data_IF_543304631082
#
_entry.id   IF_543304631082
#
_cell.length_a   1.000
_cell.length_b   1.000
_cell.length_c   1.000
_cell.angle_alpha   90.00
_cell.angle_beta   90.00
_cell.angle_gamma   90.00
#
_symmetry.space_group_name_H-M   'P 1'
#
loop_
_entity.id
_entity.type
_entity.pdbx_description
1 polymer ?
#
# COMPACT_ATOMS: atom_id res chain seq x y z
N UNK A 1 18.44 16.37 2.89
CA UNK A 1 17.45 15.85 1.56
C UNK A 1 16.19 16.78 1.47
N UNK A 2 15.95 17.13 0.44
CA UNK A 2 14.47 18.46 0.81
C UNK A 2 13.33 17.82 0.66
N UNK A 3 12.58 18.12 1.74
CA UNK A 3 11.38 17.75 1.78
C UNK A 3 10.50 17.75 0.26
N UNK A 4 9.60 16.64 0.00
CA UNK A 4 8.92 16.53 -1.41
C UNK A 4 7.05 16.10 -1.02
N UNK A 5 6.35 16.24 -2.09
CA UNK A 5 4.95 16.07 -1.68
C UNK A 5 4.21 15.58 -3.07
N UNK A 6 3.85 14.34 -2.70
CA UNK A 6 3.39 12.71 -3.39
C UNK A 6 1.65 13.25 -3.08
N UNK A 7 0.52 13.23 -4.28
CA UNK A 7 -0.49 13.43 -4.57
C UNK A 7 -1.07 11.95 -4.34
N UNK A 8 -1.74 11.65 -2.88
CA UNK A 8 -2.32 10.35 -2.26
C UNK A 8 -3.83 10.13 -2.64
N UNK A 9 -4.38 8.99 -3.11
CA UNK A 9 -5.62 8.68 -2.65
C UNK A 9 -5.46 7.58 -2.44
N UNK A 10 -7.11 7.20 -1.76
CA UNK A 10 -8.09 6.15 -1.37
C UNK A 10 -7.69 4.93 -2.09
N UNK A 11 -6.96 3.56 -2.25
CA UNK A 11 -6.92 2.57 -2.88
C UNK A 11 -8.44 2.36 -3.54
N UNK A 12 -9.67 2.18 -2.53
CA UNK A 12 -11.39 2.06 -2.99
C UNK A 12 -11.83 3.54 -3.17
N UNK A 13 -11.82 4.15 -4.34
CA UNK A 13 -12.48 4.68 -4.57
C UNK A 13 -14.41 4.60 -4.49
N UNK A 14 -14.58 3.07 -4.25
CA UNK A 14 -15.71 2.12 -3.90
C UNK A 14 -15.38 1.25 -3.38
N UNK A 15 -16.32 0.49 -2.78
CA UNK A 15 -16.43 -0.68 -2.39
C UNK A 15 -16.04 -1.36 -0.54
N UNK A 16 -15.41 0.09 -0.22
CA UNK A 16 -14.69 -0.29 1.34
C UNK A 16 -15.78 -0.08 2.34
N UNK A 17 -15.31 -1.61 3.57
CA UNK A 17 -16.32 -1.54 4.17
C UNK A 17 -16.04 -1.23 5.56
N UNK A 18 -14.75 -1.56 6.09
CA UNK A 18 -14.73 -1.34 7.56
C UNK A 18 -12.99 -0.99 7.74
N UNK A 19 -12.42 -0.19 8.63
CA UNK A 19 -10.99 -0.08 9.46
C UNK A 19 -10.76 -1.93 10.19
N UNK A 20 -9.47 -2.13 9.86
CA UNK A 20 -9.35 -3.73 10.09
C UNK A 20 -8.45 -3.84 11.03
N UNK A 21 -7.19 -3.12 11.01
CA UNK A 21 -6.05 -2.87 11.71
C UNK A 21 -5.19 -1.65 11.18
N UNK A 22 -4.40 -0.91 12.03
CA UNK A 22 -3.48 0.32 11.87
C UNK A 22 -2.55 -0.03 12.64
N UNK A 23 -1.00 0.49 12.24
CA UNK A 23 0.03 0.53 12.45
C UNK A 23 0.07 0.38 13.93
N UNK A 24 1.05 -0.44 14.33
CA UNK A 24 1.02 -1.25 15.91
C UNK A 24 -0.02 -1.89 16.56
N UNK A 25 -1.27 -2.39 15.87
CA UNK A 25 -2.22 -2.53 16.07
C UNK A 25 -2.50 -4.16 15.74
N UNK A 26 -2.89 -5.12 16.82
CA UNK A 26 -2.90 -6.80 16.42
C UNK A 26 -1.67 -7.31 15.69
N UNK A 27 -1.81 -7.73 14.70
CA UNK A 27 -0.92 -8.28 13.74
C UNK A 27 -0.02 -7.20 13.34
N UNK A 28 -0.09 -6.18 13.39
CA UNK A 28 1.15 -5.03 13.20
C UNK A 28 2.20 -5.15 13.73
N UNK A 29 3.26 -5.77 14.37
CA UNK A 29 3.95 -5.64 15.22
C UNK A 29 5.35 -5.66 13.98
N UNK A 30 6.30 -4.94 15.18
CA UNK A 30 7.81 -4.89 14.44
C UNK A 30 8.59 -5.89 14.76
N UNK A 31 9.52 -6.32 13.62
CA UNK A 31 10.42 -5.18 13.27
C UNK A 31 10.42 -4.78 12.02
N UNK A 32 9.62 -5.63 10.86
CA UNK A 32 9.50 -5.35 9.54
C UNK A 32 8.47 -4.27 9.63
N UNK A 33 8.84 -2.84 8.51
CA UNK A 33 8.15 -1.78 8.32
C UNK A 33 6.96 -1.98 7.73
N UNK A 34 7.08 -2.86 7.14
CA UNK A 34 5.88 -3.62 5.87
C UNK A 34 4.77 -4.00 6.76
N UNK A 35 5.13 -4.56 7.98
CA UNK A 35 3.92 -5.34 8.98
C UNK A 35 3.61 -4.01 10.06
N UNK A 36 4.71 -3.71 10.79
CA UNK A 36 4.44 -2.44 11.84
C UNK A 36 3.16 -1.72 11.55
N UNK A 37 3.80 -0.79 10.03
CA UNK A 37 3.00 0.15 9.58
C UNK A 37 1.51 -0.48 8.54
N UNK A 38 1.41 -1.59 8.71
CA UNK A 38 0.43 -2.18 7.36
C UNK A 38 -0.75 -1.27 8.07
N UNK A 39 -1.83 -1.29 7.22
CA UNK A 39 -3.12 -0.49 7.18
C UNK A 39 -3.96 -1.52 6.36
N UNK A 40 -4.52 -2.09 7.13
CA UNK A 40 -5.61 -3.16 6.67
C UNK A 40 -7.13 -2.71 6.45
N UNK A 41 -7.32 -2.55 4.91
CA UNK A 41 -8.44 -1.39 4.33
C UNK A 41 -9.24 -2.36 3.86
N UNK A 42 -10.78 -2.73 4.48
CA UNK A 42 -11.39 -3.95 4.72
C UNK A 42 -12.21 -3.44 3.55
N UNK A 43 -12.35 -4.20 2.77
CA UNK A 43 -13.71 -4.17 1.20
C UNK A 43 -13.61 -5.76 0.93
N UNK A 44 -14.55 -5.89 0.34
CA UNK A 44 -15.13 -7.48 -0.31
C UNK A 44 -14.37 -8.15 -1.14
N UNK A 45 -14.19 -9.58 -1.39
CA UNK A 45 -13.64 -9.76 -2.49
C UNK A 45 -14.07 -9.98 -3.52
N UNK A 46 -12.86 -9.47 -4.91
CA UNK A 46 -13.36 -9.13 -5.85
C UNK A 46 -13.45 -7.48 -6.11
N UNK A 47 -13.35 -6.27 -5.26
CA UNK A 47 -12.93 -5.34 -4.65
C UNK A 47 -12.14 -4.80 -5.86
N UNK A 48 -12.10 -3.63 -6.91
CA UNK A 48 -11.13 -3.80 -7.45
C UNK A 48 -10.19 -2.60 -6.61
N UNK A 49 -8.57 -2.90 -6.05
CA UNK A 49 -7.69 -2.47 -6.02
C UNK A 49 -6.85 -1.49 -6.98
N UNK A 50 -6.84 -0.40 -6.54
CA UNK A 50 -6.33 1.01 -7.49
C UNK A 50 -4.76 1.56 -6.56
N UNK A 51 -3.99 1.76 -7.45
CA UNK A 51 -3.13 2.75 -6.94
C UNK A 51 -2.88 3.67 -6.19
N UNK A 52 -2.61 4.09 -5.08
CA UNK A 52 -3.15 5.03 -4.50
C UNK A 52 -2.34 6.34 -4.38
N UNK A 53 -0.63 6.23 -5.54
CA UNK A 53 0.14 7.57 -5.56
C UNK A 53 0.46 7.10 -7.59
N UNK A 54 1.28 7.61 -7.83
CA UNK A 54 2.29 7.40 -9.36
C UNK A 54 3.12 6.70 -8.78
N UNK A 55 3.57 5.51 -9.45
CA UNK A 55 4.86 4.60 -8.62
C UNK A 55 5.53 3.85 -10.03
N UNK A 56 6.24 3.40 -9.96
CA UNK A 56 6.73 2.44 -10.29
C UNK A 56 7.23 1.01 -10.07
N UNK A 57 7.00 -0.15 -10.02
CA UNK A 57 7.00 -1.49 -9.42
C UNK A 57 8.50 -2.18 -8.84
N UNK A 58 8.95 -1.67 -8.32
CA UNK A 58 10.09 -2.64 -7.80
C UNK A 58 10.51 -4.01 -7.18
N UNK A 59 9.54 -3.95 -6.64
CA UNK A 59 9.14 -5.91 -6.45
C UNK A 59 7.95 -5.95 -6.51
N UNK A 60 7.87 -7.52 -7.67
CA UNK A 60 6.16 -8.03 -7.22
C UNK A 60 6.75 -9.48 -7.24
N UNK A 61 6.05 -10.17 -6.64
CA UNK A 61 5.59 -11.64 -6.10
C UNK A 61 4.30 -12.03 -6.86
N UNK A 62 3.84 -12.65 -8.46
CA UNK A 62 2.90 -12.93 -7.89
C UNK A 62 1.66 -14.31 -7.20
N UNK A 63 0.21 -13.84 -7.56
CA UNK A 63 -0.27 -14.88 -6.44
C UNK A 63 -0.10 -16.11 -7.16
N UNK A 64 0.49 -16.96 -6.14
CA UNK A 64 0.20 -18.10 -6.21
C UNK A 64 -0.20 -18.82 -5.01
N UNK A 65 -1.56 -19.35 -5.34
CA UNK A 65 -2.74 -20.40 -4.25
C UNK A 65 -1.98 -21.73 -3.53
N UNK A 66 -0.66 -22.18 -4.30
CA UNK A 66 -0.44 -23.23 -3.78
C UNK A 66 0.76 -22.64 -2.67
N UNK A 67 0.96 -21.18 -2.25
CA UNK A 67 2.05 -21.04 -1.74
C UNK A 67 1.32 -20.11 -0.19
N UNK A 68 -0.40 -20.13 -0.58
CA UNK A 68 -0.74 -19.64 0.31
C UNK A 68 -0.93 -19.87 1.94
N UNK A 69 -0.94 -19.10 3.19
CA UNK A 69 -1.04 -19.42 4.15
C UNK A 69 -2.42 -17.99 4.78
N UNK A 70 -2.58 -18.62 6.06
CA UNK A 70 -3.54 -17.78 6.77
C UNK A 70 -2.86 -16.17 6.82
N UNK A 71 -1.29 -16.50 6.71
CA UNK A 71 -0.26 -14.98 7.30
C UNK A 71 -0.22 -14.27 5.70
N UNK A 72 0.16 -15.12 4.69
CA UNK A 72 0.80 -14.65 3.53
C UNK A 72 0.18 -15.15 2.69
N UNK A 73 -0.62 -14.40 1.49
CA UNK A 73 -1.43 -14.85 0.85
C UNK A 73 -1.16 -13.57 -0.52
N UNK A 74 -1.99 -14.00 -1.38
CA UNK A 74 -2.23 -13.23 -2.96
C UNK A 74 -0.75 -12.49 -3.64
N UNK A 75 -0.89 -11.88 -4.55
CA UNK A 75 0.00 -11.19 -4.87
C UNK A 75 0.89 -10.41 -4.01
N UNK A 76 1.86 -10.07 -3.74
CA UNK A 76 2.57 -8.78 -3.57
C UNK A 76 3.05 -7.77 -4.28
N UNK A 77 3.20 -6.37 -4.24
CA UNK A 77 3.54 -5.20 -4.58
C UNK A 77 4.30 -4.58 -3.76
N UNK A 78 5.73 -4.05 -4.26
CA UNK A 78 6.32 -2.56 -4.08
C UNK A 78 6.49 -2.34 -4.62
N UNK A 79 6.20 -1.03 -4.78
CA UNK A 79 6.22 0.18 -5.73
C UNK A 79 6.57 1.56 -4.51
N UNK A 80 7.46 2.09 -5.69
CA UNK A 80 8.35 3.34 -5.35
C UNK A 80 7.59 4.89 -6.20
N UNK A 81 7.49 5.96 -5.69
CA UNK A 81 7.29 7.39 -5.52
C UNK A 81 8.11 7.11 -7.32
N UNK A 82 8.08 8.08 -8.09
CA UNK A 82 8.82 8.43 -9.25
C UNK A 82 10.49 9.39 -8.53
N UNK A 83 10.23 9.88 -7.79
CA UNK A 83 11.55 10.62 -7.13
C UNK A 83 12.54 9.29 -6.17
N UNK A 84 11.97 8.10 -5.82
CA UNK A 84 12.42 7.04 -5.24
C UNK A 84 12.88 6.98 -3.88
N UNK A 85 12.06 8.09 -2.84
CA UNK A 85 12.01 8.96 -1.52
C UNK A 85 10.68 8.10 -0.88
N UNK A 86 9.79 7.41 -1.27
CA UNK A 86 8.65 6.94 -1.00
C UNK A 86 8.33 5.81 -1.41
N UNK A 87 7.81 4.68 -0.87
CA UNK A 87 6.77 3.33 -1.34
C UNK A 87 5.82 2.78 -0.84
N UNK A 88 5.16 1.72 -1.59
CA UNK A 88 4.29 1.13 -0.98
C UNK A 88 4.27 -0.32 -1.24
N UNK A 89 3.62 -1.10 -0.29
CA UNK A 89 3.92 -2.65 -0.56
C UNK A 89 2.04 -2.98 -0.10
N UNK A 90 1.34 -3.39 -1.45
CA UNK A 90 0.26 -4.21 -1.59
C UNK A 90 0.36 -5.53 -1.22
N UNK A 91 -0.44 -6.22 -0.47
CA UNK A 91 -0.68 -7.64 -0.40
C UNK A 91 -2.03 -7.79 0.02
N UNK A 92 -2.40 -8.70 -0.41
CA UNK A 92 -3.84 -10.28 -0.22
C UNK A 92 -4.67 -9.36 -1.76
N UNK A 93 -3.91 -9.40 -2.70
CA UNK A 93 -4.32 -8.58 -4.02
C UNK A 93 -4.58 -10.45 -5.32
N UNK A 94 -5.73 -10.37 -6.01
CA UNK A 94 -5.40 -11.50 -7.14
C UNK A 94 -6.03 -10.36 -8.35
N UNK A 95 -5.91 -11.60 -9.04
CA UNK A 95 -6.38 -11.06 -10.57
C UNK A 95 -5.51 -9.26 -11.01
N UNK A 96 -4.25 -9.51 -10.57
CA UNK A 96 -3.38 -8.59 -11.21
C UNK A 96 -2.99 -8.34 -12.39
N UNK A 97 -2.97 -7.00 -13.46
CA UNK A 97 -2.90 -6.98 -15.00
C UNK A 97 -1.98 -7.62 -15.07
N UNK A 98 -1.88 -8.87 -16.37
CA UNK A 98 -0.65 -9.55 -16.88
C UNK A 98 0.33 -8.80 -17.60
N UNK A 99 0.19 -7.37 -17.47
CA UNK A 99 0.91 -6.18 -17.92
C UNK A 99 1.80 -5.70 -16.73
N UNK A 100 1.33 -6.14 -15.40
CA UNK A 100 2.15 -5.09 -14.84
C UNK A 100 3.20 -6.08 -14.13
N UNK A 101 4.71 -5.67 -14.22
CA UNK A 101 5.90 -6.24 -13.85
C UNK A 101 7.02 -5.43 -13.34
N UNK A 102 7.67 -5.86 -12.67
CA UNK A 102 9.02 -5.33 -12.12
C UNK A 102 9.56 -4.32 -13.12
N UNK A 103 9.55 -3.34 -12.69
CA UNK A 103 9.77 -1.72 -13.65
C UNK A 103 8.41 -1.20 -14.95
N UNK A 104 7.35 -2.05 -14.38
CA UNK A 104 6.22 -1.44 -14.95
C UNK A 104 5.57 0.23 -13.96
N UNK A 105 5.51 1.00 -14.64
CA UNK A 105 4.95 2.54 -14.50
C UNK A 105 3.42 2.58 -13.99
N UNK A 106 2.73 2.67 -13.39
CA UNK A 106 1.40 3.33 -12.90
C UNK A 106 1.16 4.90 -12.42
N UNK A 107 -0.05 4.98 -12.97
CA UNK A 107 -0.30 6.36 -12.52
C UNK A 107 -1.03 5.71 -11.29
N UNK A 108 -1.57 6.95 -10.34
CA UNK A 108 -2.61 7.06 -9.48
C UNK A 108 -3.45 6.53 -10.09
N UNK A 109 -4.56 5.70 -9.52
CA UNK A 109 -5.86 5.11 -9.85
C UNK A 109 -5.96 4.15 -10.85
N UNK A 110 -4.74 3.63 -10.95
CA UNK A 110 -4.50 2.41 -12.17
C UNK A 110 -5.21 1.35 -11.39
N UNK A 111 -5.22 0.19 -11.76
CA UNK A 111 -5.75 -0.68 -11.34
C UNK A 111 -4.57 -1.86 -11.29
N UNK A 112 -4.46 -2.45 -9.98
CA UNK A 112 -3.29 -2.90 -9.28
C UNK A 112 -3.96 -5.14 -9.26
N UNK A 113 -5.03 -4.77 -9.35
CA UNK A 113 -5.99 -6.29 -9.13
C UNK A 113 -7.37 -5.86 -8.53
N UNK A 114 -7.35 -6.63 -7.39
CA UNK A 114 -8.54 -7.10 -7.04
C UNK A 114 -8.18 -7.65 -5.19
N UNK A 115 -8.75 -6.87 -4.63
CA UNK A 115 -9.27 -7.71 -2.95
C UNK A 115 -8.99 -9.33 -3.17
N UNK A 116 -8.40 -10.56 -2.40
CA UNK A 116 -8.58 -11.59 -2.61
C UNK A 116 -8.95 -12.11 -0.78
N UNK A 117 -9.70 -12.77 -1.05
CA UNK A 117 -10.01 -13.81 0.25
C UNK A 117 -9.41 -14.73 0.16
N UNK A 118 -8.78 -15.03 1.53
CA UNK A 118 -8.53 -16.74 2.00
C UNK A 118 -9.99 -17.51 3.04
N UNK A 119 -10.52 -18.21 2.88
CA UNK A 119 -11.25 -19.08 4.08
C UNK A 119 -10.56 -18.81 5.71
N UNK A 120 -11.68 -17.95 6.26
CA UNK A 120 -11.26 -17.65 7.74
C UNK A 120 -10.97 -16.67 7.68
N UNK A 121 -9.77 -15.82 6.86
CA UNK A 121 -9.63 -14.30 7.10
C UNK A 121 -10.70 -13.25 6.53
N UNK A 122 -11.03 -12.50 7.36
CA UNK A 122 -11.75 -11.27 6.86
C UNK A 122 -10.88 -10.49 5.73
N UNK A 123 -12.06 -10.63 4.55
CA UNK A 123 -11.01 -10.05 3.31
C UNK A 123 -11.37 -8.12 3.41
N UNK A 124 -9.44 -8.24 3.33
CA UNK A 124 -8.80 -6.36 3.24
C UNK A 124 -7.70 -6.43 2.10
N UNK A 125 -7.64 -5.07 1.59
CA UNK A 125 -6.18 -4.96 1.60
C UNK A 125 -4.99 -4.53 3.04
N UNK A 126 -4.11 -5.20 2.44
CA UNK A 126 -3.13 -4.32 3.39
C UNK A 126 -2.00 -3.86 2.34
N UNK A 127 -1.98 -2.52 3.41
CA UNK A 127 -1.63 -1.66 2.84
C UNK A 127 -0.31 -0.97 3.58
N UNK A 128 1.07 -0.89 3.11
CA UNK A 128 2.00 -0.36 4.23
C UNK A 128 2.69 0.59 3.63
N UNK A 129 2.65 1.91 3.94
CA UNK A 129 3.84 2.84 3.65
C UNK A 129 5.32 3.00 4.29
N UNK A 130 6.18 3.97 3.71
CA UNK A 130 7.27 4.14 3.95
C UNK A 130 8.19 5.25 3.22
N UNK A 131 8.51 5.98 4.06
CA UNK A 131 9.46 7.07 3.45
C UNK A 131 10.62 6.38 3.18
N UNK A 132 11.27 6.48 2.01
CA UNK A 132 13.30 6.49 2.38
C UNK A 132 13.81 7.54 2.18
N UNK A 133 14.20 7.83 3.24
CA UNK A 133 15.00 8.90 3.89
C UNK A 133 16.41 8.63 2.74
N UNK A 134 17.06 9.53 2.24
CA UNK A 134 17.97 9.79 1.42
C UNK A 134 17.70 9.00 -0.13
N UNK A 135 16.66 8.36 -0.45
CA UNK A 135 15.94 7.78 -1.96
C UNK A 135 16.70 6.64 -2.18
N UNK A 136 15.85 5.61 -2.79
CA UNK A 136 17.02 4.44 -3.20
C UNK A 136 18.03 4.58 -4.04
N UNK A 137 18.84 3.56 -3.92
CA UNK A 137 18.88 2.39 -3.13
C UNK A 137 19.78 2.37 -1.88
N UNK A 138 20.13 3.23 -1.30
CA UNK A 138 20.83 3.50 -0.25
C UNK A 138 20.08 4.36 1.31
N UNK A 139 19.08 4.44 0.71
CA UNK A 139 18.64 4.81 2.22
C UNK A 139 17.91 4.53 2.93
N UNK A 140 17.26 4.90 3.91
CA UNK A 140 16.39 4.27 5.49
C UNK A 140 15.41 4.20 5.44
N UNK A 141 14.60 3.18 5.44
CA UNK A 141 13.31 3.00 5.22
C UNK A 141 12.37 3.22 6.72
N UNK A 142 12.18 4.50 6.67
CA UNK A 142 10.91 4.78 7.67
C UNK A 142 9.63 4.46 7.44
N UNK A 143 9.02 3.81 8.18
CA UNK A 143 7.37 3.36 8.43
C UNK A 143 6.44 4.50 8.66
N UNK A 144 4.78 4.49 7.41
CA UNK A 144 4.38 5.74 7.06
C UNK A 144 3.12 5.36 8.04
N UNK A 145 2.51 6.17 9.08
CA UNK A 145 0.95 5.86 8.95
C UNK A 145 0.19 7.25 8.47
N UNK A 146 -0.81 6.52 7.62
CA UNK A 146 -1.27 8.00 6.55
C UNK A 146 -3.19 6.92 6.79
N UNK A 147 -3.11 6.09 8.37
CA UNK A 147 -4.10 5.18 8.22
C UNK A 147 -5.69 5.94 8.70
N UNK A 148 -5.77 6.77 9.38
CA UNK A 148 -6.45 7.97 9.49
C UNK A 148 -7.06 8.55 8.14
N UNK A 149 -6.43 9.04 7.26
CA UNK A 149 -6.27 9.97 6.36
C UNK A 149 -7.19 8.82 5.15
N UNK A 150 -6.25 7.33 5.28
CA UNK A 150 -7.55 6.58 3.92
C UNK A 150 -9.14 6.19 4.94
N UNK A 151 -8.85 6.35 5.83
CA UNK A 151 -10.35 6.13 6.66
C UNK A 151 -10.99 7.14 6.04
N UNK A 152 -10.72 8.39 6.47
CA UNK A 152 -11.52 9.76 6.00
C UNK A 152 -11.83 9.74 4.89
N UNK A 153 -11.14 9.40 3.77
CA UNK A 153 -11.30 9.48 2.63
C UNK A 153 -12.08 8.38 1.94
N UNK A 154 -12.67 7.23 2.51
CA UNK A 154 -13.05 5.68 1.78
C UNK A 154 -13.79 6.20 1.03
N UNK A 155 -14.34 5.54 -0.13
CA UNK A 155 -15.65 5.53 -1.23
C UNK A 155 -15.49 6.60 -1.67
N UNK A 156 -14.30 7.26 -2.30
CA UNK A 156 -14.00 8.71 -2.33
C UNK A 156 -12.43 8.75 -3.33
N UNK A 157 -13.23 9.73 -4.48
CA UNK A 157 -12.40 9.78 -5.78
C UNK A 157 -11.03 10.95 -4.69
N UNK A 158 -11.06 11.23 -3.22
CA UNK A 158 -10.33 12.19 -3.11
C UNK A 158 -9.00 12.37 -2.75
N UNK A 159 -8.85 13.31 -3.11
CA UNK A 159 -6.76 13.66 -3.67
C UNK A 159 -6.39 14.63 -2.22
N UNK A 160 -5.64 13.63 -2.08
CA UNK A 160 -4.52 14.27 -0.25
C UNK A 160 -3.21 14.99 -0.65
N UNK A 161 -2.35 15.84 -1.12
CA UNK A 161 -1.53 16.13 -1.28
C UNK A 161 -0.64 15.63 0.51
N UNK A 162 0.46 15.09 0.06
CA UNK A 162 1.43 14.50 1.26
C UNK A 162 2.77 14.47 1.33
N UNK A 163 2.77 15.80 2.30
CA UNK A 163 4.59 15.63 2.13
C UNK A 163 5.41 15.14 3.25
N UNK A 164 6.14 14.73 2.76
CA UNK A 164 7.11 13.86 3.35
C UNK A 164 8.66 14.49 3.54
N UNK A 165 9.19 14.57 4.95
CA UNK A 165 10.35 15.63 5.17
C UNK A 165 11.39 14.97 4.85
N UNK A 166 11.99 13.79 4.79
CA UNK A 166 13.08 13.02 4.48
C UNK A 166 14.07 13.22 5.93
N UNK A 167 13.44 13.50 7.22
CA UNK A 167 14.01 13.34 8.26
C UNK A 167 13.42 12.24 9.57
N UNK A 168 12.30 11.37 8.88
CA UNK A 168 11.54 10.54 9.50
C UNK A 168 10.67 11.08 10.34
N UNK A 169 10.29 12.42 10.41
CA UNK A 169 9.06 12.55 10.68
C UNK A 169 7.54 12.34 10.55
N UNK A 170 6.58 12.15 11.19
CA UNK A 170 4.91 11.69 10.48
C UNK A 170 5.12 13.54 9.05
N UNK A 171 4.23 12.61 8.05
CA UNK A 171 4.85 13.64 7.12
C UNK A 171 3.28 14.43 7.13
N UNK A 172 2.92 15.49 6.76
CA UNK A 172 1.76 16.50 7.10
C UNK A 172 1.26 16.02 5.38
N UNK A 173 -0.86 16.41 5.79
CA UNK A 173 -1.52 16.71 4.82
C UNK A 173 -2.00 17.59 4.68
#
# INVERSE_FOLDING_TARGET
MSAFTIDVSNPFPAGFTSAMGGPGEGGHQSENWYIQYGMDLGAGAGTTVRAAFDAHITKYSPHDTSADTAKVYGAQLFMRAPNDEMGGFYTHVTNVPAGLTVGSQVSRGDVLGEVYEIAGTASHLHLALVEIIGGAPGGQYQGVDLYQMFLNTVNSEAVTPVTFNQDGSPPAL
#
